data_IF_671145454902
#
_entry.id   IF_671145454902
#
_cell.length_a   1.000
_cell.length_b   1.000
_cell.length_c   1.000
_cell.angle_alpha   90.00
_cell.angle_beta   90.00
_cell.angle_gamma   90.00
#
_symmetry.space_group_name_H-M   'P 1'
#
loop_
_entity.id
_entity.type
_entity.pdbx_description
1 polymer ?
#
# COMPACT_ATOMS: atom_id res chain seq x y z
N UNK A 1 4.79 1.70 21.70
CA UNK A 1 4.08 1.28 20.21
C UNK A 1 4.93 2.27 19.31
N UNK A 2 5.23 2.61 17.89
CA UNK A 2 5.35 3.57 17.12
C UNK A 2 3.82 3.55 16.34
N UNK A 3 4.16 4.93 16.49
CA UNK A 3 2.64 5.57 15.90
C UNK A 3 2.73 5.15 14.33
N UNK A 4 1.59 4.50 13.43
CA UNK A 4 1.89 4.26 12.19
C UNK A 4 1.39 6.08 11.35
N UNK A 5 2.53 5.68 10.56
CA UNK A 5 2.36 7.34 10.03
C UNK A 5 1.28 7.87 8.97
N UNK A 6 0.26 8.41 9.45
CA UNK A 6 -0.71 8.85 8.82
C UNK A 6 -0.17 9.07 7.50
N UNK A 7 -0.67 8.50 6.25
CA UNK A 7 -0.17 8.42 4.86
C UNK A 7 -1.65 8.53 4.09
N UNK A 8 -1.19 9.16 3.30
CA UNK A 8 -1.97 9.54 2.41
C UNK A 8 -2.27 8.45 0.83
N UNK A 9 -3.01 7.98 0.24
CA UNK A 9 -3.43 7.41 -0.49
C UNK A 9 -2.32 7.52 -1.93
N UNK A 10 -2.07 8.73 -1.99
CA UNK A 10 -0.75 8.99 -3.10
C UNK A 10 0.54 8.91 -2.45
N UNK A 11 0.68 9.00 -1.43
CA UNK A 11 1.66 8.39 -0.60
C UNK A 11 2.16 6.97 -0.88
N UNK A 12 1.21 6.50 -0.11
CA UNK A 12 1.32 4.69 -0.53
C UNK A 12 1.57 4.32 -1.81
N UNK A 13 0.90 4.57 -2.82
CA UNK A 13 1.10 4.51 -4.24
C UNK A 13 2.76 4.80 -4.55
N UNK A 14 2.88 5.84 -4.50
CA UNK A 14 4.90 6.13 -4.44
C UNK A 14 5.55 5.13 -4.11
N UNK A 15 5.23 5.00 -2.21
CA UNK A 15 5.99 3.95 -1.93
C UNK A 15 6.01 2.40 -2.39
N UNK A 16 4.55 2.18 -2.69
CA UNK A 16 4.36 0.76 -3.26
C UNK A 16 5.21 0.25 -4.76
N UNK A 17 4.99 1.72 -5.58
CA UNK A 17 5.78 1.79 -6.82
C UNK A 17 7.31 1.37 -6.47
N UNK A 18 7.84 2.17 -5.56
CA UNK A 18 9.42 2.13 -5.68
C UNK A 18 9.64 0.74 -4.64
N UNK A 19 8.84 -0.26 -4.22
CA UNK A 19 9.27 -1.11 -3.83
C UNK A 19 9.08 -2.15 -4.80
N UNK A 20 8.68 -2.12 -6.15
CA UNK A 20 8.20 -2.38 -7.34
C UNK A 20 7.12 -3.29 -7.70
N UNK A 21 5.85 -2.78 -6.49
CA UNK A 21 4.34 -3.37 -7.34
C UNK A 21 4.41 -2.49 -8.87
N UNK A 22 3.32 -2.89 -9.62
CA UNK A 22 3.06 -2.32 -10.96
C UNK A 22 1.74 -2.40 -10.32
N UNK A 23 0.91 -1.41 -11.21
CA UNK A 23 -0.56 -1.26 -11.16
C UNK A 23 -1.39 -2.74 -11.93
N UNK A 24 -2.16 -3.31 -11.13
CA UNK A 24 -2.34 -4.83 -11.71
C UNK A 24 -3.80 -3.98 -12.97
N UNK A 25 -4.83 -3.62 -11.85
CA UNK A 25 -6.36 -3.00 -12.73
C UNK A 25 -6.77 -2.36 -11.34
N UNK A 26 -7.89 -1.49 -11.94
CA UNK A 26 -8.82 -0.56 -10.79
C UNK A 26 -10.30 -0.98 -10.43
N UNK A 27 -10.29 -1.08 -9.34
CA UNK A 27 -12.03 -1.88 -9.35
C UNK A 27 -12.47 -0.64 -8.59
N UNK A 28 -13.84 0.14 -8.79
CA UNK A 28 -13.98 1.49 -8.40
C UNK A 28 -13.26 1.82 -8.05
N UNK A 29 -13.15 2.32 -6.84
CA UNK A 29 -12.60 3.28 -6.03
C UNK A 29 -11.02 2.91 -5.54
N UNK A 30 -11.31 1.39 -5.66
CA UNK A 30 -9.75 1.06 -5.16
C UNK A 30 -8.81 0.51 -6.79
N UNK A 31 -7.52 1.21 -6.32
CA UNK A 31 -6.40 0.32 -7.03
C UNK A 31 -5.76 -0.90 -6.91
N UNK A 32 -5.41 -1.69 -7.40
CA UNK A 32 -5.08 -3.02 -7.31
C UNK A 32 -3.92 -3.10 -7.34
N UNK A 33 -2.55 -3.16 -7.11
CA UNK A 33 -1.31 -3.41 -7.26
C UNK A 33 -1.04 -5.12 -6.79
N UNK A 34 -0.04 -4.99 -8.11
CA UNK A 34 0.69 -6.42 -7.83
C UNK A 34 2.09 -6.84 -7.66
N UNK A 35 2.74 -7.49 -6.97
CA UNK A 35 4.46 -7.48 -7.17
C UNK A 35 4.76 -8.69 -7.76
N UNK A 36 6.02 -8.46 -8.80
CA UNK A 36 5.92 -9.90 -9.70
C UNK A 36 6.82 -10.85 -9.34
N UNK A 37 7.80 -10.47 -7.88
CA UNK A 37 8.75 -10.99 -7.62
C UNK A 37 7.82 -11.70 -6.81
N UNK A 38 7.51 -11.59 -5.95
CA UNK A 38 6.69 -11.84 -4.29
C UNK A 38 5.47 -12.50 -4.16
N UNK A 39 4.41 -12.39 -5.75
CA UNK A 39 3.46 -12.21 -5.95
C UNK A 39 2.29 -11.86 -4.97
N UNK A 40 2.49 -10.94 -4.26
CA UNK A 40 1.67 -10.44 -3.01
C UNK A 40 0.97 -9.23 -4.07
N UNK A 41 -0.35 -8.59 -3.73
CA UNK A 41 -0.95 -7.76 -4.32
C UNK A 41 -1.43 -6.74 -3.17
N UNK A 42 -1.96 -5.23 -3.43
CA UNK A 42 -1.70 -4.63 -2.32
C UNK A 42 -2.85 -3.79 -3.14
N UNK A 43 -4.15 -3.93 -2.06
CA UNK A 43 -5.28 -3.21 -2.51
C UNK A 43 -5.31 -1.44 -2.31
N UNK A 44 -4.89 -0.69 -3.01
CA UNK A 44 -5.37 0.75 -1.94
C UNK A 44 -6.46 1.57 -2.42
N UNK A 45 -7.08 2.42 -1.72
CA UNK A 45 -8.32 2.92 -1.65
C UNK A 45 -7.62 4.43 -2.11
N UNK A 46 -8.83 5.06 -3.39
CA UNK A 46 -7.87 5.68 -3.98
C UNK A 46 -8.85 7.51 -3.52
N UNK A 47 -10.38 6.68 -2.95
CA UNK A 47 -11.22 7.86 -2.70
C UNK A 47 -10.76 8.71 -1.62
N UNK A 48 -10.21 7.42 -1.16
CA UNK A 48 -9.61 8.34 0.82
C UNK A 48 -8.48 9.36 0.92
N UNK A 49 -9.21 10.72 1.36
CA UNK A 49 -7.86 11.71 1.68
C UNK A 49 -6.30 10.55 2.56
N UNK A 50 -6.99 10.02 3.47
CA UNK A 50 -6.22 9.25 4.86
C UNK A 50 -6.53 8.27 4.78
N UNK A 51 -5.46 7.52 4.88
CA UNK A 51 -5.71 5.91 5.12
C UNK A 51 -6.06 5.54 6.71
N UNK A 52 -6.58 4.95 7.14
CA UNK A 52 -6.87 4.82 8.41
C UNK A 52 -5.78 3.60 8.99
N UNK A 53 -5.02 3.66 9.89
CA UNK A 53 -3.75 3.04 10.51
C UNK A 53 -4.55 1.22 10.56
N UNK A 54 -5.63 1.24 10.77
CA UNK A 54 -5.83 -0.66 10.43
C UNK A 54 -6.23 -0.89 9.05
N UNK A 55 -6.77 0.13 8.20
CA UNK A 55 -6.78 -0.04 6.57
C UNK A 55 -4.85 -0.42 6.12
N UNK A 56 -4.34 0.28 6.34
CA UNK A 56 -3.06 0.48 5.95
C UNK A 56 -2.30 -0.55 6.41
N UNK A 57 -2.88 -1.53 8.09
CA UNK A 57 -2.02 -2.71 8.83
C UNK A 57 -2.64 -3.88 7.69
N UNK A 58 -3.47 -3.78 7.41
CA UNK A 58 -4.27 -5.11 6.75
C UNK A 58 -3.86 -5.20 5.33
N UNK A 59 -3.22 -3.70 4.62
CA UNK A 59 -2.57 -3.85 3.55
C UNK A 59 -1.45 -3.71 3.08
N UNK A 60 -0.31 -3.62 4.20
CA UNK A 60 1.04 -4.19 4.42
C UNK A 60 0.91 -5.37 4.60
N UNK A 61 0.30 -6.23 5.95
CA UNK A 61 0.09 -7.46 5.63
C UNK A 61 -0.38 -8.46 4.09
N UNK A 62 -1.36 -7.79 3.59
CA UNK A 62 -1.40 -8.42 2.35
C UNK A 62 -0.68 -8.38 1.22
N UNK A 63 0.15 -7.33 1.02
CA UNK A 63 1.25 -6.84 0.04
C UNK A 63 2.54 -7.59 0.97
N UNK A 64 2.72 -8.41 2.16
CA UNK A 64 3.90 -8.67 2.61
C UNK A 64 4.33 -8.18 2.78
N UNK A 65 4.53 -6.35 2.99
CA UNK A 65 5.65 -5.65 3.42
C UNK A 65 5.42 -5.51 4.55
N UNK A 66 6.84 -5.16 5.46
CA UNK A 66 6.98 -4.95 7.07
C UNK A 66 7.08 -3.03 6.93
N UNK A 67 6.41 -2.27 7.93
CA UNK A 67 6.32 -1.01 8.25
C UNK A 67 7.93 -0.44 7.94
N UNK A 68 8.35 -1.37 8.34
CA UNK A 68 9.97 -0.99 7.56
C UNK A 68 10.36 -0.10 6.84
N UNK A 69 9.95 -1.04 5.66
CA UNK A 69 10.36 -1.30 4.12
C UNK A 69 9.39 -0.18 3.43
N UNK A 70 8.18 0.23 3.90
CA UNK A 70 7.29 0.73 3.89
C UNK A 70 8.07 2.70 4.09
N UNK A 71 8.31 2.83 5.08
CA UNK A 71 9.13 4.07 5.74
C UNK A 71 10.31 4.04 4.76
N UNK A 72 11.05 3.17 4.14
CA UNK A 72 12.19 3.60 3.64
C UNK A 72 12.42 3.34 2.57
N UNK A 73 11.39 3.26 1.60
CA UNK A 73 10.70 3.61 0.47
C UNK A 73 10.74 4.73 -0.04
#
# INVERSE_FOLDING_TARGET
MSKLPVLTSKQLIKKLKKLGFEKDHTTGSHIIYYHPQTKCRAVVPFHATDIKPGTLHSLLKEAGISRDELVNA
#
